data_IF_795441736291
#
_entry.id   IF_795441736291
#
_cell.length_a   1.000
_cell.length_b   1.000
_cell.length_c   1.000
_cell.angle_alpha   90.00
_cell.angle_beta   90.00
_cell.angle_gamma   90.00
#
_symmetry.space_group_name_H-M   'P 1'
#
loop_
_entity.id
_entity.type
_entity.pdbx_description
1 polymer ?
#
# COMPACT_ATOMS: atom_id res chain seq x y z
N UNK A 1 -17.28 -6.74 -25.75
CA UNK A 1 -15.85 -6.95 -24.92
C UNK A 1 -15.84 -5.37 -24.55
N UNK A 2 -15.96 -5.38 -23.14
CA UNK A 2 -15.55 -3.75 -22.13
C UNK A 2 -14.18 -3.63 -22.17
N UNK A 3 -13.26 -2.64 -23.09
CA UNK A 3 -11.91 -2.96 -22.41
C UNK A 3 -12.07 -2.68 -20.87
N UNK A 4 -11.25 -2.95 -20.54
CA UNK A 4 -10.37 -3.77 -19.37
C UNK A 4 -10.68 -2.61 -18.35
N UNK A 5 -11.32 -2.31 -17.64
CA UNK A 5 -11.88 -0.39 -17.56
C UNK A 5 -10.71 0.09 -17.00
N UNK A 6 -10.52 1.38 -17.55
CA UNK A 6 -9.26 2.06 -17.16
C UNK A 6 -9.74 2.54 -15.79
N UNK A 7 -10.42 2.35 -15.06
CA UNK A 7 -11.35 2.32 -13.85
C UNK A 7 -10.25 1.49 -13.26
N UNK A 8 -10.26 0.43 -13.45
CA UNK A 8 -9.62 -0.85 -12.67
C UNK A 8 -7.86 -0.58 -12.66
N UNK A 9 -7.12 -0.14 -13.68
CA UNK A 9 -6.20 0.53 -14.33
C UNK A 9 -6.13 1.23 -13.00
N UNK A 10 -6.72 2.52 -13.10
CA UNK A 10 -6.58 3.82 -12.56
C UNK A 10 -6.86 2.91 -10.95
N UNK A 11 -7.78 1.88 -10.44
CA UNK A 11 -7.69 1.76 -8.75
C UNK A 11 -6.77 0.98 -8.36
N UNK A 12 -5.66 0.25 -9.59
CA UNK A 12 -4.58 -0.38 -9.30
C UNK A 12 -3.52 0.72 -9.29
N UNK A 13 -3.09 1.72 -10.27
CA UNK A 13 -2.38 2.86 -9.51
C UNK A 13 -2.78 3.93 -8.40
N UNK A 14 -3.62 3.29 -7.81
CA UNK A 14 -3.55 3.93 -6.55
C UNK A 14 -3.41 2.49 -5.43
N UNK A 15 -2.23 2.65 -5.29
CA UNK A 15 -1.31 2.01 -4.54
C UNK A 15 -2.38 1.52 -3.71
N UNK A 16 -2.00 0.12 -2.89
CA UNK A 16 -3.01 -0.29 -2.40
C UNK A 16 -3.89 0.13 -0.76
N UNK A 17 -2.95 1.07 -0.26
CA UNK A 17 -2.96 1.83 0.93
C UNK A 17 -4.13 2.42 1.34
N UNK A 18 -4.86 2.10 1.54
CA UNK A 18 -6.30 3.20 2.44
C UNK A 18 -6.13 3.39 3.53
N UNK A 19 -5.28 4.50 4.13
CA UNK A 19 -4.94 4.67 5.47
C UNK A 19 -6.52 5.98 6.37
N UNK A 20 -7.75 5.23 5.34
CA UNK A 20 -9.16 5.93 5.69
C UNK A 20 -9.59 5.59 6.87
N UNK A 21 -9.81 4.37 7.12
CA UNK A 21 -10.13 4.10 9.09
C UNK A 21 -9.36 4.92 9.72
N UNK A 22 -8.36 5.37 9.91
CA UNK A 22 -7.19 5.60 10.33
C UNK A 22 -7.93 7.17 10.73
N UNK A 23 -7.80 7.50 9.19
CA UNK A 23 -8.15 8.85 9.28
C UNK A 23 -9.20 9.38 10.08
N UNK A 24 -10.33 8.29 9.57
CA UNK A 24 -12.14 8.59 10.38
C UNK A 24 -11.76 8.64 11.31
N UNK A 25 -10.69 7.60 12.16
CA UNK A 25 -10.61 7.43 14.02
C UNK A 25 -10.14 8.34 13.64
N UNK A 26 -9.12 9.20 13.59
CA UNK A 26 -8.91 10.77 14.34
C UNK A 26 -9.74 11.80 13.96
N UNK A 27 -10.62 11.84 12.90
CA UNK A 27 -11.81 12.70 12.82
C UNK A 27 -13.10 12.82 13.94
N UNK A 28 -13.44 11.91 13.87
CA UNK A 28 -14.26 11.23 14.84
C UNK A 28 -14.09 11.60 16.07
N UNK A 29 -12.47 11.60 16.42
CA UNK A 29 -12.12 11.73 17.71
C UNK A 29 -12.22 13.65 17.98
N UNK A 30 -11.52 13.86 16.40
CA UNK A 30 -11.89 15.30 16.49
C UNK A 30 -13.68 15.99 16.85
N UNK A 31 -13.97 15.46 16.04
CA UNK A 31 -15.59 15.96 16.50
C UNK A 31 -16.12 15.55 17.77
N UNK A 32 -15.54 14.75 18.41
CA UNK A 32 -16.15 14.36 19.68
C UNK A 32 -15.16 15.05 21.00
N UNK A 33 -14.10 14.98 20.56
CA UNK A 33 -12.85 16.09 21.94
C UNK A 33 -13.13 17.44 21.74
N UNK A 34 -13.60 17.77 20.66
CA UNK A 34 -13.63 19.30 20.41
C UNK A 34 -11.88 19.78 19.92
N UNK A 35 -11.31 18.93 19.91
CA UNK A 35 -10.08 19.62 19.83
C UNK A 35 -8.98 18.32 19.33
N UNK A 36 -7.92 18.58 18.12
CA UNK A 36 -7.33 17.89 17.92
C UNK A 36 -6.10 17.14 18.77
N UNK A 37 -5.82 18.10 19.93
CA UNK A 37 -4.66 17.51 20.81
C UNK A 37 -5.33 16.71 22.02
N UNK A 38 -6.34 16.27 21.98
CA UNK A 38 -6.95 15.27 22.99
C UNK A 38 -6.84 13.99 21.98
N UNK A 39 -6.21 13.98 20.92
CA UNK A 39 -6.56 12.91 19.88
C UNK A 39 -4.96 11.97 19.08
N UNK A 40 -4.65 12.58 19.97
CA UNK A 40 -2.82 12.26 20.30
C UNK A 40 -2.71 10.63 19.56
N UNK A 41 -3.25 9.84 20.15
CA UNK A 41 -3.36 8.43 20.02
C UNK A 41 -3.74 8.35 18.11
N UNK A 42 -4.66 8.55 18.18
CA UNK A 42 -5.80 8.22 16.91
C UNK A 42 -4.73 9.03 15.86
N UNK A 43 -3.78 9.93 15.72
CA UNK A 43 -3.16 10.96 15.17
C UNK A 43 -1.83 10.20 14.84
N UNK A 44 -1.42 9.79 15.86
CA UNK A 44 0.09 8.38 15.58
C UNK A 44 -0.81 7.32 14.85
N UNK A 45 -2.17 6.77 15.14
CA UNK A 45 -2.19 6.02 14.14
C UNK A 45 -2.00 6.21 12.84
N UNK A 46 -2.58 7.26 12.38
CA UNK A 46 -2.94 8.11 11.40
C UNK A 46 -2.01 8.15 10.51
N UNK A 47 -0.82 8.98 11.45
CA UNK A 47 0.71 9.44 10.95
C UNK A 47 1.51 7.99 10.58
N UNK A 48 1.44 7.21 11.22
CA UNK A 48 2.09 5.79 11.30
C UNK A 48 1.57 4.79 9.85
N UNK A 49 0.28 5.36 9.59
CA UNK A 49 -0.56 3.98 8.33
C UNK A 49 -0.08 5.02 7.24
N UNK A 50 0.37 6.56 7.34
CA UNK A 50 0.21 6.84 6.02
C UNK A 50 2.22 6.87 5.83
N UNK A 51 2.97 6.62 7.02
CA UNK A 51 4.47 7.00 7.04
C UNK A 51 3.97 5.61 6.46
N UNK A 52 3.97 4.10 6.89
CA UNK A 52 3.76 3.08 6.03
C UNK A 52 3.53 2.63 4.53
N UNK A 53 2.38 3.45 4.31
CA UNK A 53 1.86 3.55 2.70
C UNK A 53 2.51 4.43 1.64
N UNK A 54 3.23 5.37 2.34
CA UNK A 54 4.34 6.20 1.56
C UNK A 54 5.55 5.15 1.12
N UNK A 55 6.19 4.64 2.46
CA UNK A 55 7.30 3.41 2.15
C UNK A 55 6.95 2.42 1.37
N UNK A 56 5.74 1.65 1.34
CA UNK A 56 5.59 0.36 0.33
C UNK A 56 5.44 1.18 -0.65
N UNK A 57 4.92 2.15 -0.95
CA UNK A 57 4.66 2.99 -2.00
C UNK A 57 5.97 2.65 -2.82
N UNK A 58 6.81 3.69 -1.76
CA UNK A 58 8.87 3.85 -2.50
C UNK A 58 8.95 2.07 -2.99
N UNK A 59 8.90 1.07 -1.82
CA UNK A 59 9.35 -0.16 -2.14
C UNK A 59 8.61 -0.27 -4.07
N UNK A 60 7.71 -0.37 -4.08
CA UNK A 60 7.01 -0.96 -5.40
C UNK A 60 6.90 0.28 -6.41
N UNK A 61 7.30 1.46 -6.26
CA UNK A 61 7.47 1.56 -7.47
C UNK A 61 9.35 1.90 -7.67
N UNK A 62 10.17 1.74 -6.83
CA UNK A 62 11.47 0.56 -7.07
C UNK A 62 11.23 -0.30 -7.54
N UNK A 63 10.51 -1.11 -6.98
CA UNK A 63 10.54 -2.50 -7.76
C UNK A 63 9.63 -2.97 -8.78
N UNK A 64 8.99 -2.83 -8.93
CA UNK A 64 8.13 -2.84 -10.02
C UNK A 64 7.63 -1.43 -11.12
N UNK A 65 8.89 -0.83 -11.15
CA UNK A 65 8.88 0.52 -12.20
C UNK A 65 8.95 -0.03 -13.63
N UNK A 66 9.98 -1.12 -13.92
CA UNK A 66 9.67 -1.82 -15.28
C UNK A 66 8.57 -2.58 -15.53
N UNK A 67 7.89 -2.88 -14.78
CA UNK A 67 6.10 -3.10 -15.07
C UNK A 67 5.65 -2.50 -15.44
N UNK A 68 5.61 -1.05 -14.35
CA UNK A 68 4.75 -0.42 -14.38
C UNK A 68 5.10 0.49 -15.89
N UNK A 69 6.45 1.05 -16.29
CA UNK A 69 6.62 1.76 -17.49
C UNK A 69 6.52 0.39 -18.76
N UNK A 70 5.95 -0.55 -18.75
CA UNK A 70 5.61 -1.15 -19.25
C UNK A 70 4.12 -1.12 -19.82
N UNK A 71 3.53 -1.00 -18.79
CA UNK A 71 2.11 -0.76 -18.93
C UNK A 71 2.03 0.56 -19.32
N UNK A 72 2.60 1.77 -18.88
CA UNK A 72 2.36 2.71 -19.07
C UNK A 72 2.26 2.94 -20.85
N UNK A 73 3.48 2.17 -21.41
CA UNK A 73 3.72 2.59 -22.56
C UNK A 73 2.74 1.69 -23.72
N UNK A 74 2.12 0.66 -23.06
CA UNK A 74 0.89 0.53 -23.59
C UNK A 74 -0.05 0.77 -23.17
N UNK A 75 -0.56 1.77 -22.51
CA UNK A 75 -1.67 2.85 -22.39
C UNK A 75 -1.85 3.68 -23.26
N UNK A 76 -0.82 4.47 -23.38
CA UNK A 76 -0.06 5.32 -24.37
C UNK A 76 -0.15 4.87 -25.70
N UNK A 77 0.08 4.09 -25.97
CA UNK A 77 -0.01 3.62 -27.56
C UNK A 77 -1.71 2.92 -27.63
N UNK A 78 -2.50 3.03 -26.58
CA UNK A 78 -3.96 2.83 -26.72
C UNK A 78 -4.11 0.83 -27.01
N UNK A 79 -3.04 0.66 -26.82
CA UNK A 79 -3.00 -1.25 -27.30
C UNK A 79 -3.95 -2.19 -26.22
N UNK A 80 -4.03 -3.24 -26.34
CA UNK A 80 -4.39 -4.04 -25.24
C UNK A 80 -3.63 -4.84 -23.87
N UNK A 81 -3.95 -3.76 -22.83
CA UNK A 81 -2.59 -3.98 -21.47
C UNK A 81 -3.22 -5.27 -20.45
N UNK A 82 -3.82 -6.22 -20.89
CA UNK A 82 -4.04 -7.32 -20.26
C UNK A 82 -2.94 -7.59 -19.40
N UNK A 83 -2.56 -8.14 -20.24
CA UNK A 83 -1.31 -9.17 -19.88
C UNK A 83 0.54 -7.97 -19.45
N UNK A 84 0.32 -6.80 -19.59
CA UNK A 84 1.10 -5.60 -18.85
C UNK A 84 0.36 -5.35 -17.69
N UNK A 85 -1.04 -5.53 -16.88
CA UNK A 85 -1.82 -4.93 -16.09
C UNK A 85 -1.40 -6.26 -15.54
N UNK A 86 -1.77 -7.39 -15.47
CA UNK A 86 -1.43 -8.58 -14.64
C UNK A 86 0.11 -8.84 -14.62
N UNK A 87 0.67 -8.27 -15.19
CA UNK A 87 2.39 -8.81 -15.29
C UNK A 87 2.33 -7.53 -13.71
N UNK A 88 1.88 -5.99 -13.99
CA UNK A 88 2.01 -5.45 -12.88
C UNK A 88 1.74 -5.92 -11.17
N UNK A 89 0.45 -6.21 -11.64
CA UNK A 89 -0.40 -7.04 -10.05
C UNK A 89 0.23 -7.67 -9.84
N UNK A 90 1.16 -8.55 -10.82
CA UNK A 90 1.76 -10.17 -10.01
C UNK A 90 3.47 -9.29 -9.02
N UNK A 91 3.49 -8.23 -9.40
CA UNK A 91 4.62 -7.79 -8.86
C UNK A 91 4.37 -6.99 -7.83
N UNK A 92 3.41 -6.02 -7.32
CA UNK A 92 2.92 -5.55 -6.38
C UNK A 92 2.47 -6.76 -5.36
N UNK A 93 1.81 -7.72 -5.66
CA UNK A 93 1.61 -9.11 -4.63
C UNK A 93 2.82 -9.30 -4.50
N UNK A 94 3.80 -9.75 -5.16
CA UNK A 94 4.91 -10.25 -4.62
C UNK A 94 5.61 -9.99 -3.65
N UNK A 95 5.93 -8.20 -3.80
CA UNK A 95 6.16 -7.55 -2.74
C UNK A 95 5.76 -7.35 -1.78
N UNK A 96 4.39 -7.23 -1.42
CA UNK A 96 3.66 -7.52 -0.50
C UNK A 96 3.43 -8.40 0.32
N UNK A 97 3.77 -9.60 -0.12
CA UNK A 97 4.07 -11.36 0.40
C UNK A 97 5.32 -11.02 1.37
N UNK A 98 6.25 -10.76 0.01
CA UNK A 98 7.88 -10.69 1.19
C UNK A 98 7.64 -9.61 1.91
N UNK A 99 7.09 -8.61 2.22
CA UNK A 99 6.66 -7.59 3.34
C UNK A 99 6.26 -8.54 4.33
N UNK A 100 5.06 -9.20 4.10
CA UNK A 100 4.02 -9.41 4.75
C UNK A 100 4.98 -11.23 5.86
N UNK A 101 5.59 -11.80 4.68
CA UNK A 101 6.56 -12.95 5.47
C UNK A 101 7.93 -12.43 6.09
N UNK A 102 8.74 -10.97 5.86
CA UNK A 102 9.94 -11.13 6.78
C UNK A 102 9.31 -10.20 8.46
N UNK A 103 8.59 -10.66 8.66
CA UNK A 103 8.09 -10.66 9.88
C UNK A 103 7.86 -12.42 10.68
N UNK A 104 8.68 -13.04 10.74
CA UNK A 104 9.49 -14.10 11.22
C UNK A 104 10.35 -13.32 12.59
N UNK A 105 9.92 -13.80 13.75
CA UNK A 105 9.96 -13.38 14.91
C UNK A 105 11.18 -14.38 15.10
N UNK A 106 12.92 -13.97 14.50
CA UNK A 106 14.03 -14.65 14.73
C UNK A 106 13.64 -15.19 16.56
N UNK A 107 12.91 -15.98 17.33
CA UNK A 107 13.01 -17.27 17.69
C UNK A 107 13.90 -16.32 19.43
N UNK A 108 13.44 -15.93 20.04
CA UNK A 108 13.84 -16.04 21.66
C UNK A 108 14.42 -17.20 22.13
N UNK A 109 16.03 -17.19 21.87
CA UNK A 109 16.70 -17.98 22.53
C UNK A 109 16.41 -18.38 24.08
N UNK A 110 16.09 -19.59 24.64
CA UNK A 110 15.75 -19.73 26.13
C UNK A 110 16.98 -19.01 26.77
N UNK A 111 17.25 -18.07 27.63
CA UNK A 111 17.82 -18.12 28.63
C UNK A 111 18.18 -18.78 29.85
N UNK A 112 19.60 -19.24 29.14
CA UNK A 112 20.24 -20.77 29.73
C UNK A 112 20.12 -20.11 31.55
N UNK A 113 19.43 -21.03 32.06
CA UNK A 113 19.08 -20.78 33.95
C UNK A 113 20.52 -21.80 34.59
N UNK A 114 21.20 -21.09 35.28
CA UNK A 114 22.44 -21.51 36.22
C UNK A 114 21.62 -22.38 37.20
#
# INVERSE_FOLDING_TARGET
MEPTSISKLRKAYAFPFSCQPAINAHHECCESRGHWAKCTATQEAKDKCIEEGERTKFVLEQRCSRAKSRLDACVLNRLDCEEKFQTLMKCVSDVLEERSTSFIPTRMQPADTV
#
